data_IF_884817066586
#
_entry.id   IF_884817066586
#
_cell.length_a   1.000
_cell.length_b   1.000
_cell.length_c   1.000
_cell.angle_alpha   90.00
_cell.angle_beta   90.00
_cell.angle_gamma   90.00
#
_symmetry.space_group_name_H-M   'P 1'
#
loop_
_entity.id
_entity.type
_entity.pdbx_description
1 polymer ?
#
# COMPACT_ATOMS: atom_id res chain seq x y z
N UNK A 1 12.52 21.94 -1.69
CA UNK A 1 13.77 20.87 -1.35
C UNK A 1 14.30 20.37 -2.06
N UNK A 2 16.09 19.91 -1.99
CA UNK A 2 16.38 19.45 -3.04
C UNK A 2 16.24 18.11 -3.84
N UNK A 3 16.51 18.12 -5.26
CA UNK A 3 16.23 17.12 -6.04
C UNK A 3 16.70 15.92 -5.31
N UNK A 4 17.65 15.62 -4.67
CA UNK A 4 18.08 14.18 -4.40
C UNK A 4 17.11 13.66 -3.08
N UNK A 5 16.58 14.27 -2.59
CA UNK A 5 15.35 14.40 -1.43
C UNK A 5 14.08 13.88 -1.67
N UNK A 6 14.16 14.55 -2.90
CA UNK A 6 12.47 14.17 -3.97
C UNK A 6 12.86 13.02 -4.38
N UNK A 7 14.09 13.00 -5.02
CA UNK A 7 14.01 11.29 -5.37
C UNK A 7 13.63 10.68 -4.26
N UNK A 8 14.41 10.66 -3.20
CA UNK A 8 14.27 9.29 -2.44
C UNK A 8 12.72 9.03 -1.58
N UNK A 9 12.52 10.05 -1.43
CA UNK A 9 10.75 10.16 -1.35
C UNK A 9 9.92 9.54 -2.44
N UNK A 10 10.08 9.80 -3.84
CA UNK A 10 9.58 9.20 -4.47
C UNK A 10 9.73 7.85 -5.02
N UNK A 11 11.07 7.21 -4.83
CA UNK A 11 11.31 5.82 -4.42
C UNK A 11 11.00 5.32 -3.47
N UNK A 12 10.93 6.01 -2.17
CA UNK A 12 10.27 5.56 -1.34
C UNK A 12 8.56 5.07 -1.46
N UNK A 13 7.65 5.71 -2.46
CA UNK A 13 6.66 5.65 -2.69
C UNK A 13 5.49 6.46 -1.85
N UNK A 14 6.21 7.69 -1.48
CA UNK A 14 5.61 8.67 -0.57
C UNK A 14 4.50 9.56 -1.34
N UNK A 15 3.48 9.32 -0.92
CA UNK A 15 2.33 10.17 -1.58
C UNK A 15 2.05 11.54 -1.57
N UNK A 16 2.18 12.03 -2.88
CA UNK A 16 2.65 13.54 -3.00
C UNK A 16 1.91 14.34 -2.09
N UNK A 17 0.97 14.20 -1.41
CA UNK A 17 0.38 14.95 -0.11
C UNK A 17 1.39 15.37 0.73
N UNK A 18 2.33 14.14 1.01
CA UNK A 18 2.87 14.09 2.18
C UNK A 18 4.25 14.80 1.49
N UNK A 19 4.33 14.22 0.25
CA UNK A 19 6.15 14.91 -0.22
C UNK A 19 5.62 16.88 -0.16
N UNK A 20 4.69 17.15 -0.47
CA UNK A 20 4.23 18.73 -0.42
C UNK A 20 4.03 19.13 1.20
N UNK A 21 4.02 18.39 2.18
CA UNK A 21 3.77 18.55 3.71
C UNK A 21 5.40 18.47 3.85
N UNK A 22 6.09 17.83 3.37
CA UNK A 22 7.67 17.62 3.64
C UNK A 22 8.31 18.42 3.16
N UNK A 23 7.97 19.33 1.99
CA UNK A 23 8.20 20.15 1.21
C UNK A 23 8.40 21.75 2.21
N UNK A 24 6.88 22.15 2.41
CA UNK A 24 6.38 23.10 2.90
C UNK A 24 6.96 23.17 4.13
N UNK A 25 7.00 21.91 5.33
CA UNK A 25 8.45 22.00 6.22
C UNK A 25 9.46 22.63 5.78
N UNK A 26 9.98 21.92 5.33
CA UNK A 26 11.62 22.13 4.98
C UNK A 26 12.26 23.16 4.21
N UNK A 27 11.75 23.53 3.66
CA UNK A 27 11.89 25.07 2.73
C UNK A 27 10.99 26.49 3.05
N UNK A 28 9.68 26.37 3.79
CA UNK A 28 8.50 27.08 4.20
C UNK A 28 7.84 27.64 2.43
N UNK A 29 7.91 26.72 1.97
CA UNK A 29 7.52 27.04 0.72
C UNK A 29 6.14 26.05 0.32
N UNK A 30 5.04 26.23 -0.57
CA UNK A 30 4.09 25.29 -0.73
C UNK A 30 4.01 25.24 -1.99
N UNK A 31 4.30 23.69 -2.50
CA UNK A 31 4.42 22.99 -4.12
C UNK A 31 2.83 22.74 -4.22
N UNK A 32 2.41 22.55 -5.44
CA UNK A 32 1.43 21.92 -5.80
C UNK A 32 1.67 20.35 -6.01
N UNK A 33 0.49 19.53 -6.12
CA UNK A 33 0.80 17.82 -6.28
C UNK A 33 1.14 18.49 -7.98
N UNK A 34 0.87 18.58 -8.63
CA UNK A 34 1.10 18.70 -9.88
C UNK A 34 2.81 18.85 -10.14
N UNK A 35 2.89 20.56 -9.59
CA UNK A 35 4.59 20.54 -9.48
C UNK A 35 5.47 18.88 -9.56
N UNK A 36 5.20 18.80 -8.22
CA UNK A 36 6.32 17.29 -7.89
C UNK A 36 5.85 16.25 -8.98
N UNK A 37 4.24 16.04 -9.71
CA UNK A 37 4.31 15.48 -10.46
C UNK A 37 4.84 15.16 -11.99
N UNK A 38 5.11 16.73 -11.74
CA UNK A 38 6.07 17.10 -13.38
C UNK A 38 7.38 17.30 -13.29
N UNK A 39 7.81 17.24 -12.16
CA UNK A 39 9.54 16.87 -12.03
C UNK A 39 9.89 15.44 -12.40
N UNK A 40 9.05 14.35 -11.80
CA UNK A 40 9.47 12.90 -12.31
C UNK A 40 9.86 12.62 -13.53
N UNK A 41 9.36 13.10 -14.81
CA UNK A 41 10.47 12.85 -16.04
C UNK A 41 11.50 13.11 -16.24
N UNK A 42 12.01 14.91 -15.43
CA UNK A 42 12.93 15.31 -14.97
C UNK A 42 14.23 14.33 -14.32
N UNK A 43 13.73 13.75 -13.16
CA UNK A 43 14.37 13.53 -12.18
C UNK A 43 15.01 11.90 -12.40
N UNK A 44 13.87 11.07 -13.61
CA UNK A 44 14.22 9.77 -14.20
C UNK A 44 15.03 9.91 -14.88
N UNK A 45 15.32 11.16 -15.74
CA UNK A 45 16.06 11.33 -16.93
C UNK A 45 17.39 11.84 -16.17
N UNK A 46 17.45 12.44 -15.03
CA UNK A 46 18.67 13.16 -14.50
C UNK A 46 19.43 12.35 -13.56
N UNK A 47 18.83 10.96 -12.65
CA UNK A 47 19.19 10.12 -12.00
C UNK A 47 18.78 8.45 -12.38
N UNK A 48 18.77 8.18 -13.55
CA UNK A 48 19.00 6.96 -14.04
C UNK A 48 17.78 6.35 -13.44
N UNK A 49 16.79 6.63 -12.81
CA UNK A 49 15.87 6.19 -11.73
C UNK A 49 14.09 6.53 -12.54
N UNK A 50 13.84 4.86 -11.85
CA UNK A 50 12.44 4.46 -12.38
C UNK A 50 11.76 4.23 -11.23
N UNK A 51 10.79 5.63 -11.09
CA UNK A 51 9.74 5.65 -10.00
C UNK A 51 8.58 4.37 -9.75
N UNK A 52 8.47 3.74 -8.87
CA UNK A 52 7.28 3.18 -9.08
C UNK A 52 5.88 3.57 -9.34
N UNK A 53 5.43 2.49 -10.40
CA UNK A 53 3.80 3.18 -10.72
C UNK A 53 3.17 2.44 -9.29
N UNK A 54 2.45 3.52 -8.31
CA UNK A 54 1.32 3.43 -7.46
C UNK A 54 1.98 2.52 -6.64
N UNK A 55 1.11 2.29 -5.59
CA UNK A 55 1.32 1.80 -3.80
C UNK A 55 1.63 0.02 -4.39
N UNK A 56 2.75 0.04 -3.84
CA UNK A 56 3.41 -1.19 -4.10
C UNK A 56 2.16 -2.50 -2.80
N UNK A 57 1.73 -3.00 -3.87
CA UNK A 57 1.14 -4.01 -2.88
C UNK A 57 1.81 -4.22 -2.11
N UNK A 58 1.66 -4.16 -0.73
CA UNK A 58 2.05 -4.53 0.81
C UNK A 58 1.50 -5.83 1.25
N UNK A 59 2.32 -6.63 2.03
CA UNK A 59 1.94 -7.54 2.82
C UNK A 59 0.48 -7.30 3.36
N UNK A 60 -0.10 -5.91 4.34
CA UNK A 60 -1.33 -5.66 4.80
C UNK A 60 -2.41 -5.02 3.42
N UNK A 61 -2.09 -5.35 2.69
CA UNK A 61 -2.70 -4.82 1.52
C UNK A 61 -2.92 -5.99 0.73
N UNK A 62 -3.42 -7.30 0.71
CA UNK A 62 -2.73 -8.31 0.01
C UNK A 62 -4.35 -8.42 -1.22
N UNK A 63 -5.21 -7.50 -1.13
CA UNK A 63 -6.88 -7.72 -2.04
C UNK A 63 -6.82 -6.96 -3.12
N UNK A 64 -7.36 -7.11 -4.18
CA UNK A 64 -7.42 -6.49 -5.52
C UNK A 64 -8.45 -5.20 -4.79
N UNK A 65 -8.10 -3.90 -3.92
CA UNK A 65 -9.20 -2.79 -3.39
C UNK A 65 -9.60 -2.37 -5.21
N UNK A 66 -11.32 -2.24 -4.62
CA UNK A 66 -11.44 -1.31 -5.52
C UNK A 66 -11.27 -0.57 -5.51
N UNK A 67 -11.46 0.41 -7.21
CA UNK A 67 -10.78 1.77 -6.86
C UNK A 67 -11.82 2.86 -6.15
N UNK A 68 -13.09 2.46 -5.79
CA UNK A 68 -14.18 3.59 -5.20
C UNK A 68 -13.46 2.96 -3.92
N UNK A 69 -12.88 1.96 -2.99
CA UNK A 69 -12.44 1.90 -2.01
C UNK A 69 -11.18 2.13 -1.54
N UNK A 70 -10.17 2.97 -2.30
CA UNK A 70 -8.94 2.98 -2.13
C UNK A 70 -8.36 4.20 -1.58
N UNK A 71 -9.46 4.98 -1.31
CA UNK A 71 -9.68 5.95 -0.60
C UNK A 71 -10.17 5.79 1.10
N UNK A 72 -10.48 4.69 1.08
CA UNK A 72 -10.60 4.47 2.69
C UNK A 72 -9.70 4.85 3.67
N UNK A 73 -9.88 5.55 4.61
CA UNK A 73 -9.28 5.40 5.92
C UNK A 73 -8.15 4.10 6.33
N UNK A 74 -8.65 3.49 6.36
CA UNK A 74 -8.23 1.59 6.95
C UNK A 74 -6.90 2.05 5.80
N UNK A 75 -6.79 1.71 4.53
CA UNK A 75 -6.06 1.70 3.54
C UNK A 75 -4.74 2.47 3.51
N UNK A 76 -4.71 3.75 3.70
CA UNK A 76 -3.93 4.73 4.62
C UNK A 76 -3.23 4.34 6.23
N UNK A 77 -3.83 3.72 6.82
CA UNK A 77 -3.30 3.38 7.98
C UNK A 77 -2.50 1.80 7.75
N UNK A 78 -2.84 0.91 7.03
CA UNK A 78 -2.13 -0.13 6.83
C UNK A 78 -1.03 -0.12 5.78
N UNK A 79 -1.37 1.20 4.94
CA UNK A 79 0.46 1.34 4.00
C UNK A 79 1.84 2.05 5.14
N UNK A 80 0.90 2.91 5.85
CA UNK A 80 1.54 3.17 7.05
C UNK A 80 2.81 2.69 8.02
N UNK A 81 1.68 1.60 8.49
CA UNK A 81 2.17 0.24 9.00
C UNK A 81 2.95 -0.42 8.20
N UNK A 82 2.75 -0.74 7.39
CA UNK A 82 3.96 -1.68 6.22
C UNK A 82 5.04 -0.86 5.94
N UNK A 83 4.80 0.55 5.90
CA UNK A 83 5.83 1.33 5.67
C UNK A 83 7.07 0.92 7.11
N UNK A 84 6.57 1.27 8.20
CA UNK A 84 7.14 1.25 9.71
C UNK A 84 7.95 -0.12 9.53
N UNK A 85 6.95 -1.40 8.68
CA UNK A 85 7.83 -2.58 9.32
C UNK A 85 9.08 -2.88 7.70
N UNK A 86 9.11 -2.16 7.10
CA UNK A 86 9.99 -1.93 6.26
C UNK A 86 10.96 -0.99 6.46
N UNK A 87 10.69 -0.45 7.27
CA UNK A 87 11.62 0.29 7.85
C UNK A 87 12.53 -0.41 8.95
N UNK A 88 11.75 -0.84 9.59
CA UNK A 88 12.43 -2.12 10.57
C UNK A 88 13.14 -3.11 10.10
N UNK A 89 12.64 -3.59 9.38
CA UNK A 89 13.23 -4.98 8.55
C UNK A 89 14.95 -4.67 7.79
N UNK A 90 14.52 -3.10 7.40
CA UNK A 90 15.86 -3.01 6.53
C UNK A 90 17.00 -2.06 7.59
N UNK A 91 16.70 -1.78 8.92
CA UNK A 91 17.30 -1.44 10.01
C UNK A 91 17.99 0.23 9.74
N UNK A 92 16.99 0.92 8.65
CA UNK A 92 17.17 2.16 8.09
C UNK A 92 16.09 2.64 7.69
N UNK A 93 15.81 3.97 7.71
CA UNK A 93 14.60 4.93 7.26
C UNK A 93 14.59 4.79 6.10
N UNK A 94 14.18 4.20 5.23
CA UNK A 94 13.43 4.12 4.04
C UNK A 94 11.88 5.05 3.41
N UNK A 95 11.12 4.79 4.55
CA UNK A 95 10.31 5.61 4.68
C UNK A 95 9.55 6.41 6.05
N UNK A 96 9.89 7.69 5.44
CA UNK A 96 10.29 8.58 6.24
C UNK A 96 8.56 8.72 6.72
N UNK A 97 8.25 8.47 8.29
CA UNK A 97 7.27 8.92 9.23
C UNK A 97 7.57 9.69 9.84
N UNK A 98 6.20 10.83 9.83
CA UNK A 98 6.66 11.78 11.29
C UNK A 98 6.18 11.30 12.00
N UNK A 99 6.06 12.31 13.79
CA UNK A 99 5.82 12.22 14.81
C UNK A 99 4.24 11.76 14.85
N UNK A 100 3.37 12.90 13.55
CA UNK A 100 2.22 12.61 13.78
C UNK A 100 1.43 11.43 13.14
N UNK A 101 2.33 10.95 12.20
CA UNK A 101 1.75 10.01 11.71
C UNK A 101 2.06 8.39 12.41
N UNK A 102 3.26 8.22 13.40
CA UNK A 102 3.62 7.26 14.18
C UNK A 102 2.09 7.70 15.28
N UNK A 103 2.11 8.71 15.89
CA UNK A 103 1.32 8.78 16.87
C UNK A 103 -0.29 8.27 15.89
N UNK A 104 -0.90 8.56 15.02
CA UNK A 104 -1.68 8.24 14.43
C UNK A 104 -2.25 6.83 14.52
N UNK A 105 -1.02 6.34 13.92
CA UNK A 105 -0.50 4.73 14.06
C UNK A 105 -0.84 3.73 15.07
N UNK A 106 -0.09 4.54 15.97
CA UNK A 106 -0.34 3.90 17.69
C UNK A 106 -2.17 3.63 17.99
N UNK A 107 -2.27 5.34 17.74
CA UNK A 107 -3.77 5.40 18.38
C UNK A 107 -4.74 4.44 17.35
N UNK A 108 -4.26 4.02 16.36
CA UNK A 108 -5.00 3.31 15.69
C UNK A 108 -5.04 1.84 15.91
N UNK A 109 -3.81 1.17 16.23
CA UNK A 109 -3.60 0.15 16.92
C UNK A 109 -3.89 0.03 18.43
N UNK A 110 -3.76 0.87 19.41
CA UNK A 110 -4.44 1.14 20.22
C UNK A 110 -5.91 0.81 20.23
N UNK A 111 -6.81 1.16 19.31
CA UNK A 111 -8.65 1.31 19.49
C UNK A 111 -8.85 -0.11 19.07
N UNK A 112 -7.91 -0.66 18.36
CA UNK A 112 -8.03 -2.46 18.04
C UNK A 112 -8.12 -2.72 19.00
N UNK A 113 -7.04 -2.64 19.81
CA UNK A 113 -7.27 -3.39 20.99
C UNK A 113 -8.32 -3.34 22.13
N UNK A 114 -8.69 -1.88 22.10
CA UNK A 114 -9.29 -1.71 23.08
C UNK A 114 -11.10 -1.80 22.80
N UNK A 115 -11.33 -1.97 21.56
CA UNK A 115 -12.64 -1.87 21.09
C UNK A 115 -13.15 -4.33 20.87
N UNK A 116 -11.94 -4.31 21.46
CA UNK A 116 -12.53 -6.10 21.47
C UNK A 116 -11.71 -7.16 20.38
N UNK A 117 -10.49 -6.50 20.84
CA UNK A 117 -9.48 -6.75 19.51
C UNK A 117 -9.76 -7.48 18.26
N UNK A 118 -9.94 -6.45 17.87
CA UNK A 118 -9.99 -5.99 16.42
C UNK A 118 -9.27 -6.35 14.77
N UNK A 119 -9.43 -7.38 13.60
CA UNK A 119 -8.41 -6.60 13.07
C UNK A 119 -9.04 -6.23 11.47
N UNK A 120 -8.91 -5.63 10.74
CA UNK A 120 -9.22 -5.07 9.80
C UNK A 120 -9.47 -6.25 8.52
N UNK A 121 -11.13 -6.12 7.53
CA UNK A 121 -11.18 -6.93 6.78
C UNK A 121 -11.70 -6.06 5.57
N UNK A 122 -11.41 -6.77 4.42
CA UNK A 122 -11.87 -6.31 3.48
C UNK A 122 -13.04 -6.88 2.44
N UNK A 123 -13.94 -6.58 2.39
CA UNK A 123 -15.24 -7.27 1.33
C UNK A 123 -15.13 -6.11 0.24
N UNK A 124 -14.72 -6.57 -1.23
CA UNK A 124 -15.56 -6.40 -2.44
C UNK A 124 -16.59 -6.26 -2.62
N UNK A 125 -17.25 -6.92 -2.00
CA UNK A 125 -19.15 -6.63 -2.56
C UNK A 125 -19.60 -5.90 -1.08
N UNK A 126 -19.05 -5.22 -0.15
CA UNK A 126 -19.77 -4.16 0.40
C UNK A 126 -19.46 -3.14 -0.17
N UNK A 127 -20.75 -2.42 0.42
CA UNK A 127 -20.44 -0.70 -0.17
C UNK A 127 -19.20 -0.30 0.49
N UNK A 128 -18.45 -0.26 1.54
CA UNK A 128 -16.88 0.21 1.92
C UNK A 128 -16.22 0.08 1.80
N UNK A 129 -16.04 -1.57 1.81
CA UNK A 129 -14.78 -2.06 1.26
C UNK A 129 -14.42 -2.80 2.40
N UNK A 130 -13.77 -1.87 3.50
CA UNK A 130 -13.02 -2.31 4.47
C UNK A 130 -13.67 -1.76 6.02
N UNK A 131 -13.76 -3.20 6.82
CA UNK A 131 -14.31 -3.27 7.93
C UNK A 131 -13.72 -4.02 9.62
N UNK A 132 -13.81 -3.27 10.52
CA UNK A 132 -13.53 -3.82 11.75
C UNK A 132 -13.94 -5.11 12.08
N UNK A 133 -13.18 -6.16 12.28
CA UNK A 133 -13.91 -7.64 12.68
C UNK A 133 -12.96 -7.75 13.96
N UNK A 134 -14.14 -8.81 14.75
CA UNK A 134 -13.18 -9.60 15.69
C UNK A 134 -12.39 -10.21 15.40
N UNK A 135 -11.16 -10.48 16.21
CA UNK A 135 -9.88 -11.26 16.08
C UNK A 135 -10.86 -12.38 16.00
N UNK A 136 -10.50 -14.09 14.83
CA UNK A 136 -10.35 -15.18 15.05
C UNK A 136 -8.83 -15.88 15.93
N UNK A 137 -9.49 -16.13 17.11
CA UNK A 137 -8.08 -16.88 18.31
C UNK A 137 -7.21 -17.89 16.99
N UNK A 138 -6.36 -17.91 17.29
CA UNK A 138 -5.06 -18.46 16.38
C UNK A 138 -4.89 -18.09 14.84
N UNK A 139 -6.17 -18.01 14.27
CA UNK A 139 -5.95 -17.62 12.73
C UNK A 139 -5.54 -16.43 12.62
N UNK A 140 -6.23 -15.21 12.77
CA UNK A 140 -5.92 -14.12 12.71
C UNK A 140 -4.34 -13.62 13.41
N UNK A 141 -3.44 -13.95 12.87
CA UNK A 141 -2.12 -13.41 13.74
C UNK A 141 -1.62 -12.06 13.26
N UNK A 142 -2.14 -11.03 12.81
CA UNK A 142 -2.03 -10.02 12.37
C UNK A 142 -3.00 -8.64 11.97
N UNK A 143 -2.51 -7.93 12.30
CA UNK A 143 -3.53 -6.43 11.54
C UNK A 143 -4.83 -6.64 11.19
N UNK A 144 -4.27 -7.84 9.83
CA UNK A 144 -5.55 -8.05 8.94
C UNK A 144 -6.27 -9.37 8.90
N UNK A 145 -6.83 -9.40 8.84
CA UNK A 145 -8.19 -11.23 8.41
C UNK A 145 -7.09 -11.33 6.99
N UNK A 146 -6.40 -12.10 6.83
CA UNK A 146 -5.62 -12.42 5.60
C UNK A 146 -7.02 -13.41 4.73
N UNK A 147 -7.09 -12.79 3.15
CA UNK A 147 -8.14 -13.02 2.55
C UNK A 147 -7.81 -15.14 2.32
N UNK A 148 -8.91 -15.72 2.22
CA UNK A 148 -8.80 -16.72 1.55
C UNK A 148 -8.87 -16.89 0.14
N UNK A 149 -8.44 -17.96 -0.18
CA UNK A 149 -8.35 -18.31 -2.24
C UNK A 149 -9.33 -17.79 -2.74
N UNK A 150 -10.34 -17.94 -1.87
CA UNK A 150 -11.97 -17.41 -2.70
C UNK A 150 -11.96 -16.29 -2.47
N UNK A 151 -11.75 -15.46 -1.70
CA UNK A 151 -12.46 -13.96 -1.66
C UNK A 151 -11.19 -12.94 -2.35
N UNK A 152 -9.75 -13.81 -2.28
CA UNK A 152 -8.73 -12.92 -3.49
C UNK A 152 -9.91 -13.77 -5.10
N UNK A 153 -10.47 -14.50 -5.25
CA UNK A 153 -10.71 -14.69 -7.05
C UNK A 153 -11.30 -13.98 -7.15
N UNK A 154 -12.52 -13.49 -6.43
CA UNK A 154 -13.95 -12.96 -5.90
C UNK A 154 -13.41 -11.59 -6.42
N UNK A 155 -12.49 -10.67 -5.33
CA UNK A 155 -11.98 -8.94 -5.69
C UNK A 155 -11.33 -9.00 -6.90
N UNK A 156 -10.80 -9.85 -7.91
CA UNK A 156 -10.25 -9.68 -8.94
C UNK A 156 -11.11 -9.85 -9.89
N UNK A 157 -12.14 -10.74 -9.92
CA UNK A 157 -13.06 -10.80 -10.66
C UNK A 157 -14.26 -9.13 -10.75
N UNK A 158 -13.97 -8.99 -9.11
CA UNK A 158 -15.12 -7.71 -9.18
C UNK A 158 -14.37 -6.74 -9.26
N UNK A 159 -13.19 -6.49 -9.57
CA UNK A 159 -12.36 -5.41 -9.38
C UNK A 159 -12.14 -5.11 -11.32
N UNK A 160 -12.42 -6.17 -12.30
CA UNK A 160 -12.41 -6.05 -13.12
C UNK A 160 -10.83 -6.59 -13.75
N UNK A 161 -10.72 -7.99 -13.25
CA UNK A 161 -9.38 -7.88 -13.52
C UNK A 161 -9.36 -9.33 -14.41
N UNK A 162 -8.60 -9.14 -15.66
CA UNK A 162 -9.34 -9.97 -16.20
C UNK A 162 -8.56 -11.86 -15.82
N UNK A 163 -8.94 -12.80 -15.75
CA UNK A 163 -8.89 -13.94 -15.45
C UNK A 163 -7.75 -14.38 -15.85
N UNK A 164 -6.71 -14.44 -15.00
CA UNK A 164 -5.17 -15.05 -15.31
C UNK A 164 -5.51 -16.47 -16.51
N UNK A 165 -5.09 -15.78 -18.46
CA UNK A 165 -5.66 -16.96 -19.03
C UNK A 165 -4.44 -17.89 -18.32
N UNK A 166 -5.29 -19.11 -17.85
CA UNK A 166 -4.53 -20.37 -17.76
C UNK A 166 -3.39 -20.62 -18.96
N UNK A 167 -1.77 -20.70 -18.34
CA UNK A 167 -0.74 -21.50 -18.28
C UNK A 167 -1.58 -22.31 -19.11
N UNK A 168 -1.46 -21.99 -20.75
CA UNK A 168 -1.64 -23.22 -21.50
C UNK A 168 -0.85 -24.11 -21.49
N UNK A 169 -0.88 -25.57 -20.91
CA UNK A 169 -0.12 -27.02 -20.55
C UNK A 169 0.02 -27.04 -22.04
N UNK A 170 1.85 -26.52 -22.36
CA UNK A 170 2.25 -26.86 -23.85
C UNK A 170 2.23 -28.87 -23.53
N UNK A 171 1.47 -29.13 -24.19
CA UNK A 171 1.03 -30.88 -24.80
C UNK A 171 2.59 -31.18 -24.94
N UNK A 172 3.20 -32.08 -23.80
CA UNK A 172 4.73 -32.52 -24.87
C UNK A 172 4.11 -33.35 -25.90
N UNK A 173 4.89 -33.40 -27.00
CA UNK A 173 4.69 -33.85 -28.08
C UNK A 173 5.04 -35.28 -27.78
N UNK A 174 4.19 -36.62 -27.97
CA UNK A 174 4.30 -37.92 -27.39
C UNK A 174 5.36 -37.97 -28.44
N UNK A 175 6.54 -39.52 -27.89
CA UNK A 175 7.75 -39.75 -28.50
C UNK A 175 7.07 -40.75 -29.44
N UNK A 176 7.12 -40.66 -30.69
CA UNK A 176 6.97 -41.77 -31.44
C UNK A 176 7.91 -42.27 -31.46
N UNK A 177 7.82 -43.71 -31.33
CA UNK A 177 9.09 -44.88 -31.65
C UNK A 177 9.21 -45.79 -32.67
#
# INVERSE_FOLDING_TARGET
>A
MPDRQLVELLLAGTPYREIVAINERSTGFRVSKAHIANQKPRLMQMYGVVFPRGRRRHELLPWAVRPEHTRHPLVRLLDLEARRRDNLREGAVIHPLTDDLLAELQAFRARLLEAGDLVVHYDAGSAGGFQLVPRRPGIDLDLIRRPTTAELVLARRVAGDPPVRGVRRRARPGRVG
#
